data_IF_708990785646
#
_entry.id   IF_708990785646
#
_cell.length_a   1.000
_cell.length_b   1.000
_cell.length_c   1.000
_cell.angle_alpha   90.00
_cell.angle_beta   90.00
_cell.angle_gamma   90.00
#
_symmetry.space_group_name_H-M   'P 1'
#
loop_
_entity.id
_entity.type
_entity.pdbx_description
1 polymer ?
#
# COMPACT_ATOMS: atom_id res chain seq x y z
N UNK A 1 29.57 -19.89 -21.03
CA UNK A 1 28.42 -19.00 -21.03
C UNK A 1 27.78 -18.43 -21.69
N UNK A 2 28.08 -18.14 -22.72
CA UNK A 2 26.99 -18.02 -24.00
C UNK A 2 25.63 -18.39 -24.10
N UNK A 3 25.36 -19.70 -24.19
CA UNK A 3 24.77 -20.58 -24.22
C UNK A 3 23.13 -20.42 -22.73
N UNK A 4 24.21 -20.47 -21.67
CA UNK A 4 23.27 -20.59 -20.46
C UNK A 4 22.74 -18.72 -20.35
N UNK A 5 23.50 -18.52 -21.06
CA UNK A 5 22.35 -16.56 -20.90
C UNK A 5 21.82 -16.46 -21.76
N UNK A 6 21.73 -17.24 -23.36
CA UNK A 6 20.26 -17.50 -23.96
C UNK A 6 19.47 -18.07 -24.03
N UNK A 7 19.79 -19.20 -22.95
CA UNK A 7 18.60 -20.16 -22.32
C UNK A 7 17.87 -19.62 -21.50
N UNK A 8 18.34 -18.28 -20.23
CA UNK A 8 18.03 -17.66 -19.56
C UNK A 8 17.31 -16.67 -20.51
N UNK A 9 17.70 -16.11 -20.83
CA UNK A 9 16.83 -14.45 -21.86
C UNK A 9 15.84 -15.38 -22.35
N UNK A 10 15.85 -16.58 -23.39
CA UNK A 10 15.06 -17.04 -23.79
C UNK A 10 13.59 -17.22 -22.91
N UNK A 11 13.88 -17.96 -21.62
CA UNK A 11 13.35 -18.54 -20.77
C UNK A 11 12.24 -17.25 -20.05
N UNK A 12 13.12 -15.70 -19.84
CA UNK A 12 12.07 -14.92 -19.43
C UNK A 12 11.29 -14.45 -20.40
N UNK A 13 11.91 -13.94 -21.96
CA UNK A 13 11.16 -13.67 -22.37
C UNK A 13 9.78 -14.14 -22.26
N UNK A 14 9.76 -16.08 -22.67
CA UNK A 14 8.78 -16.68 -22.33
C UNK A 14 7.53 -16.64 -21.23
N UNK A 15 8.66 -17.00 -20.42
CA UNK A 15 7.46 -15.68 -18.85
C UNK A 15 7.29 -14.99 -18.73
N UNK A 16 7.80 -13.53 -19.53
CA UNK A 16 7.25 -12.14 -19.61
C UNK A 16 6.02 -12.42 -20.33
N UNK A 17 6.17 -13.21 -21.86
CA UNK A 17 5.02 -13.38 -22.39
C UNK A 17 3.67 -14.55 -22.10
N UNK A 18 4.15 -15.44 -21.38
CA UNK A 18 2.74 -16.16 -21.20
C UNK A 18 2.44 -14.99 -19.31
N UNK A 19 2.82 -14.25 -18.72
CA UNK A 19 2.48 -13.31 -17.42
C UNK A 19 1.30 -12.55 -18.39
N UNK A 20 1.93 -11.18 -19.56
CA UNK A 20 1.08 -10.55 -20.43
C UNK A 20 -0.36 -11.39 -20.76
N UNK A 21 0.00 -12.50 -21.53
CA UNK A 21 -1.34 -13.40 -21.71
C UNK A 21 -2.61 -13.54 -20.64
N UNK A 22 -1.88 -13.94 -19.17
CA UNK A 22 -2.83 -13.81 -18.16
C UNK A 22 -3.44 -12.24 -17.85
N UNK A 23 -2.16 -11.64 -17.79
CA UNK A 23 -3.18 -9.82 -17.71
C UNK A 23 -4.49 -9.97 -18.51
N UNK A 24 -4.37 -9.95 -20.48
CA UNK A 24 -4.94 -10.06 -20.86
C UNK A 24 -6.47 -11.22 -20.91
N UNK A 25 -6.24 -12.20 -20.31
CA UNK A 25 -7.86 -12.86 -19.96
C UNK A 25 -8.30 -12.81 -19.04
N UNK A 26 -7.48 -12.03 -17.73
CA UNK A 26 -8.05 -11.90 -16.42
C UNK A 26 -8.95 -10.09 -16.52
N UNK A 27 -8.42 -9.32 -18.28
CA UNK A 27 -9.02 -8.19 -18.50
C UNK A 27 -10.63 -8.50 -19.38
N UNK A 28 -10.45 -9.62 -20.17
CA UNK A 28 -11.21 -9.73 -20.91
C UNK A 28 -12.80 -11.05 -20.22
N UNK A 29 -12.07 -11.36 -19.18
CA UNK A 29 -12.94 -11.79 -17.95
C UNK A 29 -13.67 -11.43 -17.04
N UNK A 30 -12.77 -9.73 -16.96
CA UNK A 30 -13.59 -8.73 -15.95
C UNK A 30 -14.89 -8.26 -17.02
N UNK A 31 -14.78 -7.92 -17.95
CA UNK A 31 -15.84 -7.45 -19.00
C UNK A 31 -15.17 -6.08 -19.08
N UNK A 32 -16.25 -5.66 -20.06
CA UNK A 32 -16.13 -3.97 -20.21
C UNK A 32 -16.00 -2.83 -18.58
N UNK A 33 -15.15 -2.01 -18.33
CA UNK A 33 -15.37 -1.50 -17.10
C UNK A 33 -15.25 -0.41 -17.44
N UNK A 34 -15.55 0.44 -17.02
CA UNK A 34 -15.94 2.35 -16.60
C UNK A 34 -15.21 3.15 -15.78
N UNK A 35 -15.70 4.38 -15.68
CA UNK A 35 -14.87 5.32 -14.68
C UNK A 35 -13.28 4.78 -13.40
N UNK A 36 -13.76 4.64 -13.05
CA UNK A 36 -12.73 4.89 -11.57
C UNK A 36 -12.14 3.04 -11.69
N UNK A 37 -13.09 1.88 -12.00
CA UNK A 37 -13.00 0.74 -12.25
C UNK A 37 -11.99 0.74 -13.45
N UNK A 38 -12.25 1.13 -14.30
CA UNK A 38 -10.74 1.02 -15.24
C UNK A 38 -9.61 1.97 -15.46
N UNK A 39 -9.49 2.98 -14.32
CA UNK A 39 -8.80 3.73 -13.99
C UNK A 39 -7.82 3.00 -13.26
N UNK A 40 -8.39 2.33 -11.78
CA UNK A 40 -7.96 1.11 -11.41
C UNK A 40 -6.97 0.26 -11.90
N UNK A 41 -7.85 -0.45 -12.35
CA UNK A 41 -7.13 -1.88 -13.39
C UNK A 41 -6.46 -1.55 -14.73
N UNK A 42 -5.60 -0.81 -13.73
CA UNK A 42 -4.25 -0.54 -15.22
C UNK A 42 -3.41 -2.54 -15.23
N UNK A 43 -2.83 -2.51 -16.15
CA UNK A 43 -1.68 -4.04 -16.31
C UNK A 43 -1.47 -3.90 -14.93
N UNK A 44 -0.55 -3.10 -14.27
CA UNK A 44 0.53 -3.53 -12.95
C UNK A 44 -0.55 -3.72 -12.34
N UNK A 45 -2.13 -3.48 -11.95
CA UNK A 45 -2.91 -3.74 -11.31
C UNK A 45 -3.05 -5.28 -11.50
N UNK A 46 -3.88 -5.20 -12.50
CA UNK A 46 -3.95 -6.76 -12.65
C UNK A 46 -2.94 -7.94 -12.58
N UNK A 47 -1.73 -7.39 -12.79
CA UNK A 47 -0.72 -8.36 -12.17
C UNK A 47 -0.11 -8.43 -10.43
N UNK A 48 -0.50 -7.79 -9.89
CA UNK A 48 -0.85 -7.72 -8.47
C UNK A 48 -1.81 -8.77 -8.16
N UNK A 49 -3.07 -8.70 -8.44
CA UNK A 49 -3.58 -9.99 -8.22
C UNK A 49 -3.73 -10.90 -8.98
N UNK A 50 -2.46 -11.23 -9.69
CA UNK A 50 -2.60 -12.28 -10.39
C UNK A 50 -1.07 -12.89 -9.61
N UNK A 51 -0.40 -12.12 -9.51
CA UNK A 51 0.55 -13.10 -8.23
C UNK A 51 0.23 -13.01 -6.98
N UNK A 52 -0.85 -12.26 -6.35
CA UNK A 52 -1.51 -12.83 -5.20
C UNK A 52 -1.93 -14.21 -5.16
N UNK A 53 -2.53 -14.61 -6.30
CA UNK A 53 -3.51 -15.77 -6.42
C UNK A 53 -2.62 -16.72 -7.22
N UNK A 54 -1.26 -16.73 -7.43
CA UNK A 54 -0.22 -17.50 -7.93
C UNK A 54 -0.54 -18.00 -9.18
N UNK A 55 -1.16 -16.63 -10.20
CA UNK A 55 -1.25 -16.68 -11.50
C UNK A 55 -2.06 -17.38 -11.92
N UNK A 56 -3.51 -17.35 -11.07
CA UNK A 56 -5.12 -18.06 -11.30
C UNK A 56 -5.73 -17.00 -11.76
N UNK A 57 -6.38 -17.49 -12.64
CA UNK A 57 -7.00 -16.37 -13.69
C UNK A 57 -8.55 -16.37 -12.56
N UNK A 58 -9.14 -17.23 -12.73
CA UNK A 58 -10.90 -17.36 -11.91
C UNK A 58 -10.24 -16.65 -10.58
N UNK A 59 -9.41 -16.78 -9.44
CA UNK A 59 -9.55 -16.81 -8.30
C UNK A 59 -8.92 -15.07 -8.15
N UNK A 60 -7.72 -14.61 -9.44
CA UNK A 60 -7.41 -13.13 -9.24
C UNK A 60 -8.75 -12.35 -9.53
N UNK A 61 -9.69 -12.74 -10.60
CA UNK A 61 -11.03 -12.21 -10.80
C UNK A 61 -11.66 -11.72 -9.73
N UNK A 62 -11.95 -12.77 -9.08
CA UNK A 62 -12.64 -12.45 -7.67
C UNK A 62 -12.27 -11.69 -7.15
N UNK A 63 -10.90 -11.86 -6.77
CA UNK A 63 -10.33 -11.04 -5.67
C UNK A 63 -10.40 -10.19 -5.81
N UNK A 64 -10.27 -9.39 -7.24
CA UNK A 64 -10.47 -8.14 -7.99
C UNK A 64 -12.06 -7.73 -7.99
N UNK A 65 -12.90 -8.18 -8.16
CA UNK A 65 -14.16 -7.95 -8.58
C UNK A 65 -14.83 -7.80 -6.93
N UNK A 66 -14.04 -8.36 -5.97
CA UNK A 66 -14.66 -8.30 -4.41
C UNK A 66 -13.69 -6.82 -3.83
N UNK A 67 -12.85 -6.32 -4.61
CA UNK A 67 -12.26 -5.36 -4.85
C UNK A 67 -12.85 -4.14 -5.40
N UNK A 68 -13.21 -4.23 -6.52
CA UNK A 68 -13.80 -3.18 -7.16
C UNK A 68 -15.16 -2.85 -6.11
N UNK A 69 -15.85 -4.11 -5.85
CA UNK A 69 -17.04 -3.63 -4.83
C UNK A 69 -16.63 -2.97 -3.60
N UNK A 70 -15.75 -3.33 -3.29
CA UNK A 70 -15.27 -2.75 -1.56
C UNK A 70 -15.03 -1.06 -1.86
N UNK A 71 -14.22 -1.25 -2.70
CA UNK A 71 -13.66 0.40 -3.51
C UNK A 71 -14.84 1.22 -3.75
N UNK A 72 -16.07 0.77 -4.80
CA UNK A 72 -17.05 1.29 -4.83
C UNK A 72 -18.51 1.83 -3.90
N UNK A 73 -18.25 1.28 -2.38
CA UNK A 73 -18.66 1.40 -1.33
C UNK A 73 -18.14 1.62 -0.08
N UNK A 74 -16.62 1.66 -0.04
CA UNK A 74 -15.83 2.21 0.78
C UNK A 74 -15.48 3.32 0.54
N UNK A 75 -14.95 3.63 -0.55
CA UNK A 75 -14.70 5.05 -1.47
C UNK A 75 -13.45 5.62 -0.76
N UNK A 76 -12.08 4.52 -1.00
CA UNK A 76 -10.54 4.94 0.00
C UNK A 76 -10.29 6.19 -0.76
N UNK A 77 -10.64 6.11 -1.87
CA UNK A 77 -10.07 7.36 -2.69
C UNK A 77 -10.85 9.19 -2.66
N UNK A 78 -12.12 8.64 -1.76
CA UNK A 78 -12.63 10.00 -1.01
C UNK A 78 -12.60 10.16 -0.17
N UNK A 79 -11.89 9.61 1.27
CA UNK A 79 -11.16 10.03 2.29
C UNK A 79 -10.45 10.87 1.99
N UNK A 80 -10.70 12.17 3.30
CA UNK A 80 -9.91 13.54 3.56
C UNK A 80 -9.19 13.44 4.40
N UNK A 81 -8.04 14.24 4.34
CA UNK A 81 -7.21 14.74 5.31
C UNK A 81 -7.83 14.56 7.10
N UNK A 82 -8.67 15.92 6.70
CA UNK A 82 -9.54 16.34 8.14
C UNK A 82 -10.49 15.35 8.74
N UNK A 83 -10.98 14.19 7.91
CA UNK A 83 -11.50 13.61 8.36
C UNK A 83 -10.81 12.37 9.57
N UNK A 84 -9.65 12.11 9.22
CA UNK A 84 -8.55 10.88 9.65
C UNK A 84 -7.37 11.75 10.30
N UNK A 85 -7.41 13.11 10.50
CA UNK A 85 -6.05 13.79 10.81
C UNK A 85 -5.92 13.48 12.51
N UNK A 86 -6.97 13.12 13.57
CA UNK A 86 -6.66 12.97 14.95
C UNK A 86 -6.31 11.82 15.30
N UNK A 87 -6.16 10.85 14.10
CA UNK A 87 -6.04 9.88 14.49
C UNK A 87 -4.62 9.36 14.34
N UNK A 88 -3.46 10.67 13.11
CA UNK A 88 -2.22 10.93 13.35
C UNK A 88 -1.93 11.70 14.24
N UNK A 89 -2.17 12.13 15.43
CA UNK A 89 -1.56 13.42 15.66
C UNK A 89 -0.03 13.09 16.59
N UNK A 90 -0.44 11.82 16.78
CA UNK A 90 1.09 11.20 17.65
C UNK A 90 1.83 10.46 16.87
N UNK A 91 1.45 10.76 15.33
CA UNK A 91 2.72 9.65 15.00
C UNK A 91 2.33 8.94 14.33
N UNK A 92 1.92 8.00 14.83
CA UNK A 92 1.19 6.29 15.08
C UNK A 92 1.47 5.67 13.87
N UNK A 93 0.90 6.35 12.65
CA UNK A 93 1.26 5.92 11.42
C UNK A 93 1.47 7.22 10.34
N UNK A 94 2.58 7.32 9.66
CA UNK A 94 2.80 8.04 8.60
C UNK A 94 3.72 7.89 7.86
N UNK A 95 3.54 8.52 6.49
CA UNK A 95 4.45 8.46 5.16
C UNK A 95 5.88 9.42 5.70
N UNK A 96 6.86 8.37 5.40
CA UNK A 96 8.08 9.24 5.77
C UNK A 96 8.57 10.47 5.08
N UNK A 97 9.05 11.09 5.39
CA UNK A 97 9.57 12.22 3.73
C UNK A 97 11.04 11.88 3.10
N UNK A 98 11.88 10.62 3.82
CA UNK A 98 12.95 10.02 3.05
C UNK A 98 12.38 8.84 2.27
N UNK A 99 12.98 7.87 1.26
CA UNK A 99 12.71 6.75 0.69
C UNK A 99 14.05 6.40 0.67
N UNK A 100 13.77 4.66 0.41
CA UNK A 100 14.72 3.15 1.11
C UNK A 100 15.61 3.61 -0.22
N UNK A 101 16.91 2.83 -0.52
CA UNK A 101 18.34 3.28 -1.31
C UNK A 101 17.57 2.85 -2.51
N UNK A 102 16.49 1.93 -2.85
CA UNK A 102 15.73 1.92 -3.95
C UNK A 102 14.33 3.15 -4.71
N UNK A 103 14.49 4.07 -3.59
CA UNK A 103 13.16 4.91 -3.87
C UNK A 103 11.64 5.07 -3.61
N UNK A 104 11.77 3.90 -2.58
CA UNK A 104 10.29 3.79 -2.71
C UNK A 104 10.22 4.07 -1.65
N UNK A 105 8.93 4.97 -1.55
CA UNK A 105 8.03 5.24 -0.25
C UNK A 105 8.39 4.34 0.76
N UNK A 106 8.06 5.26 1.88
CA UNK A 106 8.34 4.51 3.46
C UNK A 106 7.26 4.50 3.98
N UNK A 107 6.43 3.77 4.59
CA UNK A 107 5.58 3.85 5.40
C UNK A 107 6.20 3.72 6.98
N UNK A 108 6.08 4.41 7.99
CA UNK A 108 6.35 4.64 9.04
C UNK A 108 5.20 4.22 10.43
N UNK A 109 5.29 2.95 10.90
CA UNK A 109 4.38 2.25 11.62
C UNK A 109 4.45 2.43 13.21
N UNK A 110 4.15 3.17 14.71
CA UNK A 110 4.64 3.30 15.81
C UNK A 110 3.30 2.94 16.32
N UNK A 111 3.35 1.64 17.38
CA UNK A 111 2.01 0.85 17.67
C UNK A 111 2.55 1.57 19.40
N UNK A 112 3.27 1.56 20.10
CA UNK A 112 3.34 2.68 21.04
C UNK A 112 2.84 4.00 21.50
N UNK A 113 2.52 4.44 20.09
CA UNK A 113 1.86 5.77 19.75
C UNK A 113 0.17 5.70 19.85
N UNK A 114 -0.23 4.66 19.83
CA UNK A 114 -1.50 4.73 19.82
C UNK A 114 -2.14 5.58 20.75
N UNK A 115 -2.99 6.25 20.20
CA UNK A 115 -3.54 7.32 20.66
C UNK A 115 -5.19 7.44 20.85
N UNK A 116 -5.78 6.68 20.21
CA UNK A 116 -7.51 6.87 19.65
C UNK A 116 -7.84 5.30 20.06
N UNK A 117 -9.02 4.71 20.80
CA UNK A 117 -9.56 3.74 20.60
C UNK A 117 -10.57 2.80 19.33
N UNK A 118 -11.22 3.88 18.18
CA UNK A 118 -11.62 3.87 17.63
C UNK A 118 -11.33 3.17 16.30
N UNK A 119 -11.80 1.62 16.18
CA UNK A 119 -11.24 0.64 15.19
C UNK A 119 -11.70 0.93 14.23
N UNK A 120 -12.55 1.73 13.64
CA UNK A 120 -12.67 1.83 12.31
C UNK A 120 -12.37 3.37 11.68
N UNK A 121 -12.35 4.19 12.90
CA UNK A 121 -11.56 5.49 12.30
C UNK A 121 -9.48 4.94 12.11
N UNK A 122 -9.40 4.11 13.22
CA UNK A 122 -7.59 3.62 12.78
C UNK A 122 -8.20 2.88 11.48
N UNK A 123 -8.88 2.55 10.79
CA UNK A 123 -8.68 1.63 10.08
C UNK A 123 -8.73 2.41 8.63
N UNK A 124 -9.86 3.57 8.82
CA UNK A 124 -10.11 4.80 7.78
C UNK A 124 -8.77 5.52 7.88
N UNK A 125 -7.87 5.95 8.91
CA UNK A 125 -6.65 6.77 8.89
C UNK A 125 -5.27 5.80 8.09
N UNK A 126 -5.25 4.36 8.27
CA UNK A 126 -4.75 3.75 7.64
C UNK A 126 -4.68 3.46 5.95
N UNK A 127 -5.98 3.04 5.79
CA UNK A 127 -6.48 3.32 4.00
C UNK A 127 -6.23 4.01 3.56
N UNK A 128 -6.11 5.12 4.07
CA UNK A 128 -6.15 7.10 3.87
C UNK A 128 -4.35 6.85 3.58
N UNK A 129 -3.75 6.40 4.20
CA UNK A 129 -2.06 6.88 4.46
C UNK A 129 -1.38 5.33 3.07
N UNK A 130 -2.48 4.47 3.24
CA UNK A 130 -1.79 3.57 2.22
C UNK A 130 -2.12 4.15 0.30
N UNK A 131 -3.56 4.81 0.23
CA UNK A 131 -4.06 5.62 -1.18
C UNK A 131 -2.99 6.73 -0.92
N UNK A 132 -2.41 7.26 -0.06
CA UNK A 132 -1.35 7.94 0.23
C UNK A 132 -0.22 7.98 -0.81
N UNK A 133 0.35 6.86 -0.04
CA UNK A 133 1.43 6.13 0.02
C UNK A 133 1.79 5.51 -1.34
N UNK A 134 0.35 5.18 -2.17
CA UNK A 134 0.72 4.45 -3.20
C UNK A 134 0.91 5.29 -4.43
N UNK A 135 0.03 6.50 -4.23
CA UNK A 135 -0.03 7.94 -5.11
C UNK A 135 1.02 8.46 -5.79
N UNK A 136 2.25 8.30 -4.43
CA UNK A 136 3.39 8.73 -4.25
C UNK A 136 4.73 7.93 -4.37
N UNK A 137 4.56 6.71 -4.90
CA UNK A 137 5.43 5.76 -5.55
C UNK A 137 5.80 6.53 -6.47
N UNK A 138 7.32 6.35 -6.80
CA UNK A 138 8.35 6.26 -7.61
C UNK A 138 7.49 5.99 -8.97
N UNK A 139 7.88 6.67 -10.38
CA UNK A 139 7.12 5.98 -11.85
C UNK A 139 7.85 4.76 -11.92
N UNK A 140 7.09 3.63 -12.23
CA UNK A 140 7.23 1.86 -12.13
C UNK A 140 7.35 1.33 -11.18
N UNK A 141 7.45 2.28 -9.94
CA UNK A 141 6.86 1.44 -8.59
C UNK A 141 5.87 0.99 -7.97
N UNK A 142 5.82 -0.30 -7.74
CA UNK A 142 4.62 -0.66 -7.49
C UNK A 142 4.57 -1.04 -5.94
N UNK A 143 5.45 -0.84 -5.22
CA UNK A 143 5.76 -1.40 -3.54
C UNK A 143 6.08 -0.65 -2.86
N UNK A 144 6.10 -0.44 -1.67
CA UNK A 144 6.99 0.24 -0.59
C UNK A 144 7.21 0.14 0.38
N UNK A 145 8.38 -0.04 1.23
CA UNK A 145 9.00 -0.56 2.99
C UNK A 145 8.68 0.07 4.04
N UNK A 146 8.03 -0.85 4.41
CA UNK A 146 7.49 -0.49 5.99
C UNK A 146 8.42 -0.39 7.35
N UNK A 147 8.42 0.95 8.18
CA UNK A 147 9.50 0.73 9.25
C UNK A 147 8.04 0.33 10.29
N UNK A 148 8.30 -0.69 11.46
CA UNK A 148 7.64 -0.94 12.31
C UNK A 148 8.27 -0.96 13.63
N UNK A 149 7.98 0.65 14.37
CA UNK A 149 8.56 0.60 16.13
C UNK A 149 7.82 0.15 16.73
N UNK A 150 8.13 -0.65 17.46
CA UNK A 150 7.57 -1.52 18.80
C UNK A 150 8.23 -0.73 20.02
N UNK A 151 8.82 0.47 20.12
CA UNK A 151 9.44 1.08 21.06
C UNK A 151 8.45 1.63 21.59
N UNK A 152 8.36 1.38 23.20
CA UNK A 152 6.80 2.06 24.27
C UNK A 152 5.89 0.73 23.71
N UNK A 153 6.12 0.00 22.66
CA UNK A 153 4.57 -0.88 22.45
C UNK A 153 4.29 -1.61 24.09
N UNK A 154 3.16 -1.64 24.17
CA UNK A 154 2.27 -2.62 25.58
C UNK A 154 1.56 -2.17 25.59
N UNK A 155 0.81 -3.50 26.60
CA UNK A 155 -0.88 -3.38 27.33
C UNK A 155 -1.58 -2.14 26.39
N UNK A 156 -1.62 -0.70 27.56
CA UNK A 156 -2.08 0.27 27.17
C UNK A 156 -2.01 0.49 25.81
N UNK A 157 -1.33 0.22 24.75
CA UNK A 157 -1.06 0.98 23.24
C UNK A 157 -1.61 0.01 22.38
N UNK A 158 -2.31 -1.23 22.43
CA UNK A 158 -2.45 -2.37 22.16
C UNK A 158 -3.62 -2.29 21.32
N UNK A 159 -4.11 -2.67 19.96
CA UNK A 159 -5.32 -3.06 19.06
C UNK A 159 -5.63 -4.22 19.37
N UNK A 160 -7.26 -3.94 19.42
CA UNK A 160 -8.05 -5.09 19.66
C UNK A 160 -7.70 -6.41 18.90
N UNK A 161 -7.50 -7.55 19.05
CA UNK A 161 -6.92 -9.19 17.79
C UNK A 161 -8.27 -8.21 16.73
N UNK A 162 -9.32 -8.10 16.87
CA UNK A 162 -10.49 -8.05 16.00
C UNK A 162 -9.75 -6.88 14.89
N UNK A 163 -9.48 -5.67 15.06
CA UNK A 163 -8.95 -4.55 14.79
C UNK A 163 -7.98 -4.97 13.85
N UNK A 164 -6.99 -6.05 14.31
CA UNK A 164 -5.12 -6.19 14.04
C UNK A 164 -5.86 -7.54 12.71
N UNK A 165 -7.21 -8.02 12.61
CA UNK A 165 -7.73 -9.08 11.92
C UNK A 165 -8.36 -8.48 10.69
N UNK A 166 -9.06 -7.53 10.95
CA UNK A 166 -9.83 -6.41 9.74
C UNK A 166 -8.73 -6.11 9.22
N UNK A 167 -7.79 -5.29 9.99
CA UNK A 167 -6.79 -4.22 9.12
C UNK A 167 -5.76 -5.72 8.06
N UNK A 168 -5.46 -7.00 8.62
CA UNK A 168 -4.52 -7.81 7.77
C UNK A 168 -5.82 -7.98 6.70
N UNK A 169 -6.67 -8.47 7.17
CA UNK A 169 -7.85 -8.69 5.80
C UNK A 169 -7.79 -7.46 4.68
N UNK A 170 -8.13 -6.14 5.15
CA UNK A 170 -7.86 -5.25 4.17
C UNK A 170 -6.40 -5.36 3.11
N UNK A 171 -5.42 -5.21 3.86
CA UNK A 171 -4.05 -4.93 3.12
C UNK A 171 -4.13 -6.25 2.31
N UNK A 172 -4.52 -7.91 2.90
CA UNK A 172 -4.28 -8.51 1.85
C UNK A 172 -5.10 -8.76 0.63
N UNK A 173 -6.53 -8.35 1.07
CA UNK A 173 -7.72 -8.58 -0.41
C UNK A 173 -7.61 -7.61 -1.15
N UNK A 174 -7.23 -6.18 -0.74
CA UNK A 174 -7.28 -5.02 -1.17
C UNK A 174 -6.29 -3.86 -1.51
N UNK A 175 -5.19 -4.59 -0.88
CA UNK A 175 -3.76 -4.20 -1.27
C UNK A 175 -2.95 -5.01 -1.80
N UNK A 176 -3.39 -6.13 -2.66
CA UNK A 176 -2.07 -7.53 -2.72
C UNK A 176 -0.75 -6.81 -3.25
N UNK A 177 0.56 -7.35 -2.53
CA UNK A 177 1.53 -7.28 -3.66
C UNK A 177 2.18 -6.01 -3.30
N UNK A 178 1.73 -4.73 -2.49
CA UNK A 178 1.79 -3.44 -2.23
C UNK A 178 3.18 -3.57 -0.73
N UNK A 179 3.83 -4.46 -0.64
CA UNK A 179 4.71 -4.57 0.51
C UNK A 179 6.01 -5.35 -0.22
N UNK A 180 6.53 -4.20 -0.05
CA UNK A 180 8.12 -4.69 -0.81
C UNK A 180 9.22 -5.41 0.29
N UNK A 181 9.00 -4.82 1.06
CA UNK A 181 9.66 -4.84 2.79
C UNK A 181 9.37 -4.44 3.96
N UNK A 182 8.93 -5.33 5.44
CA UNK A 182 8.87 -4.87 6.46
C UNK A 182 9.64 -4.90 7.27
N UNK A 183 10.28 -4.13 8.18
CA UNK A 183 11.37 -4.29 9.62
C UNK A 183 10.62 -4.05 10.32
N UNK A 184 10.64 -4.56 11.62
CA UNK A 184 9.95 -4.73 12.84
C UNK A 184 10.82 -4.52 13.69
N UNK A 185 11.28 -3.47 14.11
CA UNK A 185 12.26 -2.44 14.77
C UNK A 185 11.52 -3.12 16.61
N UNK A 186 12.65 -3.28 17.37
CA UNK A 186 12.27 -3.63 18.90
C UNK A 186 11.28 -4.35 19.01
N UNK A 187 10.72 -5.43 18.11
CA UNK A 187 9.34 -5.78 19.09
C UNK A 187 9.96 -6.80 20.18
N UNK A 188 8.83 -7.67 21.07
CA UNK A 188 8.45 -8.27 21.45
C UNK A 188 9.19 -9.51 21.56
N UNK A 189 10.21 -10.11 22.32
CA UNK A 189 10.89 -11.56 21.65
C UNK A 189 9.75 -12.16 21.37
N UNK A 190 8.99 -12.18 22.08
CA UNK A 190 7.71 -13.73 21.94
C UNK A 190 6.97 -12.93 20.27
N UNK A 191 7.40 -12.25 19.69
CA UNK A 191 6.83 -12.15 18.56
C UNK A 191 7.97 -12.81 17.34
N UNK A 192 9.21 -13.25 17.76
CA UNK A 192 9.75 -13.65 16.54
C UNK A 192 9.43 -15.14 16.65
N UNK A 193 9.39 -15.79 18.05
CA UNK A 193 8.39 -17.02 17.93
C UNK A 193 7.12 -17.59 17.54
N UNK A 194 6.41 -16.31 17.70
CA UNK A 194 5.07 -16.12 17.00
C UNK A 194 5.21 -16.28 15.85
N UNK A 195 5.93 -15.30 15.35
CA UNK A 195 6.15 -15.41 13.37
C UNK A 195 6.77 -16.71 13.09
N UNK A 196 8.26 -17.14 13.65
CA UNK A 196 8.03 -18.27 13.07
C UNK A 196 6.86 -19.59 13.22
N UNK A 197 6.26 -19.77 14.25
CA UNK A 197 4.51 -20.73 13.78
C UNK A 197 3.91 -20.25 12.82
N UNK A 198 3.71 -18.69 12.50
CA UNK A 198 2.69 -18.64 11.34
C UNK A 198 3.06 -18.20 9.72
N UNK A 199 4.57 -18.18 9.98
CA UNK A 199 5.46 -18.86 9.04
C UNK A 199 5.33 -20.14 7.80
N UNK A 200 4.94 -20.67 8.53
CA UNK A 200 3.80 -22.33 7.54
C UNK A 200 3.09 -22.19 7.23
N UNK A 201 2.27 -20.61 7.28
CA UNK A 201 0.88 -20.21 6.77
C UNK A 201 1.06 -19.37 6.29
N UNK A 202 1.74 -18.57 6.08
CA UNK A 202 2.47 -17.85 5.00
C UNK A 202 2.82 -18.01 3.56
N UNK A 203 2.76 -17.37 2.28
CA UNK A 203 3.00 -17.71 1.39
C UNK A 203 4.95 -17.05 1.39
N UNK A 204 5.56 -18.19 0.42
CA UNK A 204 6.92 -17.78 1.05
C UNK A 204 7.51 -16.45 0.98
N UNK A 205 7.18 -15.98 -0.22
CA UNK A 205 7.62 -14.26 -0.76
C UNK A 205 7.16 -13.56 0.85
N UNK A 206 6.24 -13.57 1.02
CA UNK A 206 5.67 -12.93 2.05
C UNK A 206 5.96 -12.93 3.56
N UNK A 207 6.43 -14.76 3.73
CA UNK A 207 7.41 -14.31 4.93
C UNK A 207 8.69 -13.97 4.99
N UNK A 208 9.09 -13.81 3.43
CA UNK A 208 10.81 -13.04 3.38
C UNK A 208 11.00 -11.62 3.26
N UNK A 209 9.43 -11.15 2.89
CA UNK A 209 9.61 -9.90 3.18
C UNK A 209 9.77 -9.37 4.92
N UNK A 210 9.00 -9.75 5.75
CA UNK A 210 9.39 -9.43 6.77
C UNK A 210 10.50 -9.87 7.67
N UNK A 211 11.28 -8.59 8.29
CA UNK A 211 13.12 -8.43 9.11
C UNK A 211 12.43 -8.09 9.98
N UNK A 212 13.23 -8.73 11.39
CA UNK A 212 13.61 -8.45 12.99
C UNK A 212 14.63 -7.51 12.74
N UNK A 213 14.52 -6.51 13.47
CA UNK A 213 15.70 -5.69 13.78
C UNK A 213 15.60 -5.40 15.31
N UNK A 214 16.90 -5.77 16.16
CA UNK A 214 17.27 -5.71 17.44
C UNK A 214 18.26 -4.49 17.33
N UNK A 215 17.93 -3.04 18.37
CA UNK A 215 19.17 -2.26 18.42
C UNK A 215 20.66 -2.51 19.00
N UNK A 216 20.35 -4.13 19.64
CA UNK A 216 21.98 -4.53 20.45
C UNK A 216 22.12 -5.67 19.18
N UNK A 217 21.86 -5.86 18.00
CA UNK A 217 22.20 -7.34 17.24
C UNK A 217 22.65 -6.46 15.82
N UNK A 218 23.92 -6.68 15.69
CA UNK A 218 24.84 -5.79 14.91
C UNK A 218 24.36 -6.31 13.64
N UNK A 219 24.49 -7.85 13.51
CA UNK A 219 23.71 -8.13 12.10
C UNK A 219 22.26 -7.56 11.56
N UNK A 220 21.45 -7.55 12.59
CA UNK A 220 20.08 -7.29 12.43
C UNK A 220 19.79 -5.55 11.89
N UNK A 221 21.14 -4.50 12.54
CA UNK A 221 21.12 -3.33 11.94
C UNK A 221 21.87 -3.04 10.66
N UNK A 222 22.59 -4.10 10.17
CA UNK A 222 23.15 -3.90 9.03
C UNK A 222 22.13 -4.60 7.91
N UNK A 223 21.57 -5.39 8.53
CA UNK A 223 20.59 -5.64 7.24
C UNK A 223 19.77 -4.14 6.82
N UNK A 224 18.99 -3.35 8.13
CA UNK A 224 18.52 -2.58 8.05
C UNK A 224 19.39 -1.14 7.06
N UNK A 225 20.50 -1.16 7.32
CA UNK A 225 21.33 -0.52 6.92
C UNK A 225 21.87 -0.62 5.13
N UNK A 226 21.69 -1.94 4.91
CA UNK A 226 21.68 -2.39 3.72
C UNK A 226 20.79 -1.89 2.65
N UNK A 227 19.44 -1.22 2.96
CA UNK A 227 18.37 -1.19 2.07
C UNK A 227 17.68 0.42 2.65
N UNK A 228 18.43 1.02 3.43
CA UNK A 228 18.30 2.34 4.09
C UNK A 228 19.43 3.06 3.93
N UNK A 229 19.68 4.45 3.59
CA UNK A 229 20.72 4.98 4.01
C UNK A 229 20.99 5.87 5.25
N UNK A 230 21.65 5.61 6.32
CA UNK A 230 22.05 5.49 7.66
C UNK A 230 21.98 7.38 7.50
N UNK A 231 22.46 7.96 6.85
CA UNK A 231 22.40 9.47 7.19
C UNK A 231 20.40 9.97 7.67
N UNK A 232 19.66 9.68 6.67
CA UNK A 232 18.67 9.60 6.22
C UNK A 232 17.80 8.71 7.43
N UNK A 233 17.93 7.95 7.70
CA UNK A 233 17.10 6.75 8.51
C UNK A 233 17.24 7.31 9.90
N UNK A 234 16.59 7.56 10.76
CA UNK A 234 16.18 7.70 11.97
C UNK A 234 17.36 7.28 12.80
N UNK A 235 17.77 7.96 13.77
CA UNK A 235 18.37 7.13 15.19
C UNK A 235 17.96 5.67 15.81
N UNK A 236 16.40 5.93 16.14
CA UNK A 236 15.61 4.82 16.66
C UNK A 236 15.70 3.90 15.31
N UNK A 237 16.18 4.02 14.64
CA UNK A 237 16.26 2.82 13.38
C UNK A 237 17.74 2.66 13.13
N UNK A 238 18.45 2.86 14.04
CA UNK A 238 20.10 2.87 14.28
C UNK A 238 20.29 3.54 12.96
N UNK A 239 20.00 4.98 12.52
CA UNK A 239 20.57 5.83 11.76
C UNK A 239 21.36 7.02 12.16
N UNK A 240 21.19 7.97 11.39
CA UNK A 240 21.80 9.07 11.88
C UNK A 240 20.61 10.55 11.93
N UNK A 241 19.50 10.19 10.86
CA UNK A 241 18.95 11.59 11.53
C UNK A 241 17.26 11.54 12.47
N UNK A 242 17.61 12.59 12.67
CA UNK A 242 16.15 12.63 13.62
C UNK A 242 14.73 12.44 13.27
N UNK A 243 14.05 11.20 14.29
CA UNK A 243 12.71 11.10 13.64
C UNK A 243 11.88 12.12 14.51
N UNK A 244 11.85 13.36 13.53
CA UNK A 244 10.94 13.98 13.64
C UNK A 244 9.20 14.14 13.64
N UNK A 245 8.11 13.41 13.79
CA UNK A 245 6.82 14.11 13.58
C UNK A 245 6.02 15.03 13.71
N UNK A 246 5.70 15.92 12.65
CA UNK A 246 5.47 17.26 12.94
C UNK A 246 4.51 17.22 12.82
N UNK A 247 2.99 17.03 13.09
CA UNK A 247 1.62 16.97 13.15
C UNK A 247 1.44 18.23 12.01
N UNK A 248 1.37 19.72 12.30
CA UNK A 248 0.76 20.49 11.28
C UNK A 248 1.79 20.09 10.27
N UNK A 249 2.86 19.90 9.83
CA UNK A 249 4.07 19.96 8.88
C UNK A 249 3.02 18.45 7.97
N UNK A 250 3.22 17.47 8.48
CA UNK A 250 2.36 16.50 7.88
C UNK A 250 1.15 16.60 7.46
N UNK A 251 -0.05 17.29 8.48
CA UNK A 251 -1.09 17.76 7.98
C UNK A 251 -1.24 18.63 6.43
N UNK A 252 -0.38 19.49 6.79
CA UNK A 252 -0.09 20.33 5.35
C UNK A 252 0.62 19.70 4.46
N UNK A 253 0.97 18.53 4.30
CA UNK A 253 1.47 17.55 3.16
C UNK A 253 0.16 16.55 2.68
N UNK A 254 -0.57 16.03 3.43
CA UNK A 254 -1.26 15.12 3.70
C UNK A 254 -2.75 16.33 2.66
N UNK A 255 -2.67 17.14 3.18
CA UNK A 255 -3.83 18.41 2.20
C UNK A 255 -2.98 18.19 0.51
N UNK A 256 -1.99 18.60 0.44
CA UNK A 256 -1.54 18.77 -0.79
C UNK A 256 -1.35 17.27 -1.73
N UNK A 257 -1.42 16.11 -0.71
CA UNK A 257 -1.76 14.66 -1.57
C UNK A 257 -3.48 15.27 -1.62
N UNK A 258 -4.49 15.15 -1.10
CA UNK A 258 -5.71 15.65 -0.86
C UNK A 258 -6.18 16.30 -2.14
N UNK A 259 -5.64 17.17 -2.48
CA UNK A 259 -5.57 17.84 -4.14
C UNK A 259 -5.15 16.92 -5.41
N UNK A 260 -3.96 16.43 -5.45
CA UNK A 260 -3.15 15.31 -6.28
C UNK A 260 -4.11 14.01 -6.42
N UNK A 261 -5.04 13.21 -5.25
CA UNK A 261 -5.70 12.65 -5.54
C UNK A 261 -7.26 12.75 -6.06
N UNK A 262 -7.71 13.90 -5.56
CA UNK A 262 -8.62 14.51 -6.51
C UNK A 262 -8.50 14.67 -7.86
N UNK A 263 -7.28 15.39 -8.47
CA UNK A 263 -7.00 15.38 -9.64
C UNK A 263 -6.62 14.13 -10.82
N UNK A 264 -6.25 13.23 -9.66
CA UNK A 264 -5.90 11.42 -10.06
C UNK A 264 -7.22 10.79 -10.37
N UNK A 265 -8.21 11.23 -9.05
CA UNK A 265 -9.10 10.29 -9.22
C UNK A 265 -10.48 11.16 -10.38
N UNK A 266 -10.40 12.43 -10.72
CA UNK A 266 -11.31 12.99 -11.53
C UNK A 266 -12.98 13.33 -10.56
N UNK A 267 -12.44 14.05 -9.07
CA UNK A 267 -13.29 14.26 -8.03
C UNK A 267 -13.70 16.02 -8.36
N UNK A 268 -13.16 16.68 -8.65
CA UNK A 268 -13.29 17.55 -8.88
C UNK A 268 -14.34 18.03 -10.12
N UNK A 269 -14.28 17.33 -11.24
CA UNK A 269 -15.36 16.83 -12.45
C UNK A 269 -16.70 16.97 -12.36
N UNK A 270 -17.36 17.72 -11.81
CA UNK A 270 -18.65 17.57 -12.09
C UNK A 270 -19.34 16.89 -13.66
N UNK A 271 -20.41 16.34 -12.80
CA UNK A 271 -21.01 15.52 -13.76
C UNK A 271 -21.18 17.02 -14.99
N UNK A 272 -20.82 16.50 -16.62
CA UNK A 272 -21.71 17.58 -17.09
C UNK A 272 -22.82 17.40 -17.74
N UNK A 273 -23.82 17.50 -17.09
CA UNK A 273 -24.91 17.10 -17.28
C UNK A 273 -25.66 18.39 -18.11
N UNK A 274 -24.57 19.45 -18.13
CA UNK A 274 -25.02 20.48 -18.82
C UNK A 274 -25.08 20.57 -20.44
N UNK A 275 -24.28 19.31 -21.51
CA UNK A 275 -24.34 19.11 -22.64
C UNK A 275 -25.62 18.55 -23.12
N UNK A 276 -25.62 17.50 -22.38
CA UNK A 276 -26.81 16.52 -22.82
C UNK A 276 -28.42 17.43 -23.11
N UNK A 277 -28.30 18.85 -21.95
CA UNK A 277 -29.65 19.05 -22.11
C UNK A 277 -29.66 20.32 -23.53
N UNK A 278 -28.67 20.63 -23.82
CA UNK A 278 -27.99 21.75 -24.58
C UNK A 278 -28.24 20.64 -26.40
N UNK A 279 -27.64 19.64 -26.14
CA UNK A 279 -28.04 19.28 -27.10
C UNK A 279 -29.25 18.14 -27.71
N UNK A 280 -30.08 17.93 -27.03
CA UNK A 280 -31.78 17.85 -27.08
C UNK A 280 -32.48 18.40 -27.39
N UNK A 281 -31.96 19.94 -26.66
CA UNK A 281 -33.03 21.38 -26.81
C UNK A 281 -32.70 21.95 -28.32
N UNK A 282 -31.66 21.70 -28.58
CA UNK A 282 -30.92 22.03 -30.14
C UNK A 282 -31.78 21.45 -31.13
N UNK A 283 -32.02 20.23 -30.99
CA UNK A 283 -32.96 18.60 -31.82
C UNK A 283 -34.52 19.82 -31.95
N UNK A 284 -34.83 20.36 -30.86
CA UNK A 284 -36.34 20.19 -30.57
C UNK A 284 -36.92 21.64 -31.44
N UNK A 285 -36.08 22.58 -31.96
CA UNK A 285 -36.42 23.43 -32.39
C UNK A 285 -36.40 23.69 -34.25
N UNK A 286 -35.90 22.16 -34.52
CA UNK A 286 -35.76 22.23 -36.18
C UNK A 286 -37.19 21.39 -36.71
N UNK A 287 -37.94 21.28 -35.63
CA UNK A 287 -39.49 20.58 -36.48
C UNK A 287 -40.67 21.16 -36.40
#
# INVERSE_FOLDING_TARGET
>A
MYLLRRKGKNQLENDSSNQDAKVAEVRVALGPLSGRSLKYCTDACLRRYLEARNWDVDKSKKMLEESLKWRSTYKPEEILWPEVAHEGETGKVFRANFHDKLGRTVLIMRPGMQNTASPENNIRHLVYLMENAILNLPEGAEQMSWLIDFTGFSLSTYIPIKTARDISYILQNHYPERLAIAFLYNPPRIFQAFFKAVKYFLDTKTAQKVKFVYPNDKDSVELMKSLFDVENLPAEFGGKATLKYNHEEFSRLMLEDDVKTSKFWGLDEKPDHTKNEMEMASELVVV
#
